data_IF_205195507270
#
_entry.id   IF_205195507270
#
_cell.length_a   1.000
_cell.length_b   1.000
_cell.length_c   1.000
_cell.angle_alpha   90.00
_cell.angle_beta   90.00
_cell.angle_gamma   90.00
#
_symmetry.space_group_name_H-M   'P 1'
#
loop_
_entity.id
_entity.type
_entity.pdbx_description
1 polymer ?
#
# COMPACT_ATOMS: atom_id res chain seq x y z
N UNK A 1 29.38 -36.74 17.61
CA UNK A 1 29.23 -35.56 18.56
C UNK A 1 27.53 -35.69 19.17
N UNK A 2 27.11 -36.02 20.35
CA UNK A 2 25.94 -36.31 20.38
C UNK A 2 25.38 -34.84 20.51
N UNK A 3 24.08 -34.36 19.93
CA UNK A 3 23.35 -33.74 19.98
C UNK A 3 22.50 -33.67 21.22
N UNK A 4 22.74 -32.85 22.52
CA UNK A 4 21.80 -32.52 23.31
C UNK A 4 20.17 -32.71 22.85
N UNK A 5 19.11 -33.31 23.82
CA UNK A 5 18.06 -33.22 24.15
C UNK A 5 17.12 -32.06 23.11
N UNK A 6 18.34 -31.19 24.35
CA UNK A 6 17.48 -29.57 24.70
C UNK A 6 17.78 -28.65 22.92
N UNK A 7 18.94 -29.02 22.18
CA UNK A 7 19.42 -28.79 21.19
C UNK A 7 18.03 -29.22 20.00
N UNK A 8 17.94 -30.60 19.67
CA UNK A 8 16.64 -30.97 19.12
C UNK A 8 15.50 -30.38 19.11
N UNK A 9 14.95 -29.95 21.02
CA UNK A 9 14.08 -29.12 20.78
C UNK A 9 13.93 -27.97 20.16
N UNK A 10 14.60 -26.83 20.93
CA UNK A 10 14.95 -26.10 20.17
C UNK A 10 14.80 -25.75 18.39
N UNK A 11 15.84 -26.67 17.75
CA UNK A 11 15.35 -26.97 16.30
C UNK A 11 14.19 -27.31 15.86
N UNK A 12 13.69 -27.79 16.58
CA UNK A 12 11.95 -28.42 16.26
C UNK A 12 11.44 -27.45 16.34
N UNK A 13 11.42 -26.56 17.50
CA UNK A 13 10.44 -25.46 17.81
C UNK A 13 10.56 -24.34 16.40
N UNK A 14 12.14 -24.34 16.46
CA UNK A 14 12.37 -23.12 15.59
C UNK A 14 11.75 -23.74 14.13
N UNK A 15 11.94 -24.52 13.27
CA UNK A 15 11.41 -24.91 12.18
C UNK A 15 10.38 -25.22 12.21
N UNK A 16 9.16 -25.40 13.29
CA UNK A 16 7.87 -25.41 13.16
C UNK A 16 7.34 -23.63 13.24
N UNK A 17 8.13 -23.11 14.02
CA UNK A 17 7.77 -21.25 14.02
C UNK A 17 8.26 -20.84 12.69
N UNK A 18 9.10 -21.49 11.78
CA UNK A 18 9.66 -20.49 10.42
C UNK A 18 8.87 -21.40 9.42
N UNK A 19 7.91 -22.60 9.30
CA UNK A 19 6.82 -23.45 8.62
C UNK A 19 6.06 -22.80 8.77
N UNK A 20 5.75 -22.34 9.52
CA UNK A 20 4.16 -21.31 9.78
C UNK A 20 4.55 -20.42 9.26
N UNK A 21 5.09 -19.50 9.37
CA UNK A 21 5.93 -18.24 9.34
C UNK A 21 5.84 -17.89 7.38
N UNK A 22 6.61 -18.98 6.90
CA UNK A 22 6.76 -19.26 5.30
C UNK A 22 5.64 -19.59 4.79
N UNK A 23 4.98 -20.51 5.55
CA UNK A 23 3.66 -20.87 4.75
C UNK A 23 2.13 -19.85 4.76
N UNK A 24 2.36 -19.10 5.93
CA UNK A 24 1.37 -18.18 6.54
C UNK A 24 1.99 -16.94 4.77
N UNK A 25 2.81 -16.34 5.03
CA UNK A 25 3.59 -15.74 3.45
C UNK A 25 3.17 -16.11 2.48
N UNK A 26 3.34 -17.72 1.83
CA UNK A 26 3.17 -17.94 0.84
C UNK A 26 1.13 -18.15 0.88
N UNK A 27 -0.01 -17.84 1.28
CA UNK A 27 -0.49 -18.23 1.81
C UNK A 27 -1.59 -16.89 1.52
N UNK A 28 -0.88 -15.77 2.11
CA UNK A 28 -0.88 -14.31 1.65
C UNK A 28 -0.52 -13.59 0.68
N UNK A 29 0.57 -14.36 -0.34
CA UNK A 29 0.87 -13.91 -1.96
C UNK A 29 0.15 -14.10 -2.64
N UNK A 30 -0.59 -16.24 -2.31
CA UNK A 30 -1.81 -16.63 -3.01
C UNK A 30 -3.28 -15.47 -3.50
N UNK A 31 -3.34 -15.37 -1.53
CA UNK A 31 -4.35 -13.92 -1.68
C UNK A 31 -4.26 -13.06 -2.55
N UNK A 32 -3.22 -12.22 -2.61
CA UNK A 32 -3.37 -11.04 -2.89
C UNK A 32 -2.86 -11.33 -4.99
N UNK A 33 -2.60 -12.39 -5.43
CA UNK A 33 -2.62 -12.75 -6.68
C UNK A 33 -3.65 -11.73 -7.10
N UNK A 34 -3.17 -10.85 -8.15
CA UNK A 34 -4.61 -9.67 -8.86
C UNK A 34 -4.96 -11.15 -10.53
N UNK A 35 -4.25 -12.49 -10.58
CA UNK A 35 -4.84 -13.34 -11.16
C UNK A 35 -4.04 -14.43 -10.98
N UNK A 36 -4.36 -15.52 -11.70
CA UNK A 36 -3.68 -17.08 -11.63
C UNK A 36 -1.90 -16.82 -12.38
N UNK A 37 -0.97 -17.32 -11.76
CA UNK A 37 0.38 -16.78 -12.38
C UNK A 37 0.84 -16.89 -13.64
N UNK A 38 0.25 -17.89 -14.38
CA UNK A 38 0.49 -17.92 -15.82
C UNK A 38 0.00 -16.77 -16.79
N UNK A 39 -1.02 -15.68 -16.18
CA UNK A 39 -1.35 -15.30 -16.46
C UNK A 39 -0.71 -13.33 -16.16
N UNK A 40 0.09 -13.64 -15.47
CA UNK A 40 0.67 -12.36 -15.08
C UNK A 40 2.36 -12.36 -15.78
N UNK A 41 2.10 -10.78 -16.19
CA UNK A 41 3.30 -10.51 -16.89
C UNK A 41 4.76 -10.95 -16.11
N UNK A 42 5.58 -10.85 -17.01
CA UNK A 42 7.42 -11.33 -16.18
C UNK A 42 7.39 -10.54 -14.98
N UNK A 43 7.34 -9.09 -15.18
CA UNK A 43 7.52 -8.39 -14.32
C UNK A 43 6.93 -8.27 -12.86
N UNK A 44 5.49 -8.56 -13.03
CA UNK A 44 4.47 -9.11 -11.96
C UNK A 44 4.78 -10.05 -11.33
N UNK A 45 5.63 -11.35 -11.32
CA UNK A 45 5.48 -12.24 -11.28
C UNK A 45 7.04 -12.02 -10.27
N UNK A 46 8.05 -11.32 -10.77
CA UNK A 46 9.45 -10.76 -10.46
C UNK A 46 9.17 -9.81 -9.09
N UNK A 47 8.11 -9.65 -8.91
CA UNK A 47 7.55 -8.43 -8.03
C UNK A 47 7.19 -9.26 -6.64
N UNK A 48 6.84 -10.68 -7.28
CA UNK A 48 5.88 -11.66 -6.50
C UNK A 48 6.94 -12.24 -5.62
N UNK A 49 8.36 -12.72 -6.70
CA UNK A 49 9.19 -13.45 -5.69
C UNK A 49 9.89 -12.42 -5.28
N UNK A 50 10.56 -11.29 -5.54
CA UNK A 50 11.28 -10.58 -4.52
C UNK A 50 10.63 -10.09 -3.44
N UNK A 51 9.62 -10.05 -3.23
CA UNK A 51 8.68 -9.87 -1.68
C UNK A 51 9.13 -11.46 -0.89
N UNK A 52 8.55 -12.85 -1.44
CA UNK A 52 8.87 -14.03 -0.89
C UNK A 52 10.51 -14.22 -0.64
N UNK A 53 11.43 -13.88 -1.91
CA UNK A 53 12.51 -14.00 -1.57
C UNK A 53 12.66 -12.94 -0.11
N UNK A 54 12.64 -12.14 -0.32
CA UNK A 54 12.82 -10.63 1.07
C UNK A 54 12.50 -11.43 2.36
N UNK A 55 11.11 -12.28 2.27
CA UNK A 55 10.34 -13.12 3.25
C UNK A 55 11.20 -14.39 3.89
N UNK A 56 12.35 -14.92 2.90
CA UNK A 56 12.73 -16.25 3.10
C UNK A 56 13.69 -16.38 3.70
N UNK A 57 14.79 -14.45 3.33
CA UNK A 57 15.59 -14.18 3.82
C UNK A 57 15.73 -14.18 5.13
N UNK A 58 15.07 -12.91 5.62
CA UNK A 58 14.05 -12.61 6.64
C UNK A 58 14.32 -13.75 7.60
N UNK A 59 13.47 -15.06 7.53
CA UNK A 59 13.42 -16.01 8.19
C UNK A 59 14.24 -17.26 8.20
N UNK A 60 15.18 -17.22 7.55
CA UNK A 60 16.59 -17.92 7.97
C UNK A 60 17.48 -17.34 8.14
N UNK A 61 17.85 -15.99 8.53
CA UNK A 61 18.68 -14.97 9.89
C UNK A 61 17.98 -15.39 10.89
N UNK A 62 16.50 -15.04 10.85
CA UNK A 62 16.22 -15.34 12.24
C UNK A 62 16.43 -16.67 12.91
N UNK A 63 15.94 -17.69 11.89
CA UNK A 63 16.46 -19.48 12.16
C UNK A 63 17.93 -19.87 12.76
N UNK A 64 19.11 -19.22 12.04
CA UNK A 64 19.89 -19.01 12.31
C UNK A 64 20.53 -18.86 13.74
N UNK A 65 19.63 -17.74 13.65
CA UNK A 65 20.18 -16.87 15.15
C UNK A 65 19.16 -17.13 16.10
N UNK A 66 18.09 -17.67 16.48
CA UNK A 66 17.59 -18.64 17.37
C UNK A 66 18.21 -20.04 17.66
N UNK A 67 19.13 -20.60 16.47
CA UNK A 67 19.93 -21.93 16.54
C UNK A 67 21.13 -21.07 17.77
N UNK A 68 21.52 -20.55 17.04
CA UNK A 68 22.89 -19.96 17.88
C UNK A 68 22.75 -19.55 19.22
N UNK A 69 21.48 -18.76 19.77
CA UNK A 69 21.07 -18.40 20.74
C UNK A 69 21.46 -19.82 21.69
N UNK A 70 21.27 -20.43 21.67
CA UNK A 70 21.08 -21.49 22.28
C UNK A 70 20.52 -21.35 23.65
N UNK A 71 19.08 -20.85 24.00
CA UNK A 71 18.92 -20.62 25.36
C UNK A 71 19.46 -19.24 25.60
N UNK A 72 20.00 -18.23 25.82
CA UNK A 72 21.06 -17.07 25.81
C UNK A 72 19.78 -16.08 25.23
N UNK A 73 20.07 -14.67 26.00
CA UNK A 73 19.58 -13.33 25.72
C UNK A 73 20.87 -13.40 24.53
N UNK A 74 19.72 -12.97 23.53
CA UNK A 74 20.74 -12.64 22.44
C UNK A 74 19.59 -11.32 21.39
N UNK A 75 20.72 -10.23 21.04
CA UNK A 75 19.97 -9.43 20.42
C UNK A 75 20.77 -9.11 19.71
N UNK A 76 19.61 -8.76 18.13
CA UNK A 76 19.71 -8.63 16.89
C UNK A 76 20.29 -7.37 16.60
N UNK A 77 21.47 -6.89 15.57
CA UNK A 77 21.66 -5.40 15.19
C UNK A 77 22.63 -5.41 14.09
N UNK A 78 22.37 -4.55 13.18
CA UNK A 78 23.19 -4.57 12.07
C UNK A 78 24.72 -3.93 12.54
N UNK A 79 25.49 -3.85 12.18
CA UNK A 79 26.95 -3.28 12.53
C UNK A 79 26.99 -1.85 11.34
N UNK A 80 26.60 -1.10 12.04
CA UNK A 80 26.78 0.62 11.06
C UNK A 80 28.16 1.56 11.16
N UNK A 81 28.96 1.15 12.36
CA UNK A 81 30.53 1.45 11.85
C UNK A 81 31.38 0.51 13.07
N UNK A 82 32.45 0.49 12.59
CA UNK A 82 33.70 -0.20 13.48
C UNK A 82 35.45 0.90 13.12
N UNK A 83 35.20 1.03 14.96
CA UNK A 83 36.67 2.32 14.65
C UNK A 83 37.50 1.07 15.36
N UNK A 84 38.82 0.91 14.97
CA UNK A 84 39.87 0.49 15.51
C UNK A 84 40.94 1.18 15.62
N UNK A 85 41.54 1.24 16.95
CA UNK A 85 42.52 1.99 17.51
C UNK A 85 43.17 1.50 18.80
N UNK A 86 43.01 1.77 19.78
CA UNK A 86 43.82 1.13 20.70
C UNK A 86 42.73 -0.25 21.66
N UNK A 87 41.93 -0.63 20.65
CA UNK A 87 40.62 -1.39 21.39
C UNK A 87 39.64 -1.02 19.73
N UNK A 88 38.54 -2.29 19.93
CA UNK A 88 37.57 -2.06 18.82
C UNK A 88 35.93 -1.45 19.04
N UNK A 89 35.87 -0.74 18.69
CA UNK A 89 34.78 0.02 19.09
C UNK A 89 33.54 0.27 18.13
N UNK A 90 32.52 -0.65 18.37
CA UNK A 90 31.76 -1.68 17.48
C UNK A 90 30.20 -0.19 17.73
N UNK A 91 29.73 0.27 16.31
CA UNK A 91 27.92 0.78 16.51
C UNK A 91 27.42 0.05 15.58
N UNK A 92 26.15 -1.13 17.14
CA UNK A 92 25.11 -1.72 16.45
C UNK A 92 23.87 -0.75 16.68
N UNK A 93 23.31 -0.81 15.14
CA UNK A 93 22.22 -0.22 15.03
C UNK A 93 21.20 -1.34 15.23
N UNK A 94 20.12 -1.52 16.74
CA UNK A 94 19.16 -2.51 17.26
C UNK A 94 17.74 -1.82 16.93
N UNK A 95 17.00 -2.50 16.57
CA UNK A 95 15.64 -1.97 15.84
C UNK A 95 14.73 -1.78 17.33
N UNK A 96 14.03 -1.20 17.49
CA UNK A 96 12.89 -0.56 18.71
C UNK A 96 12.36 -1.70 19.23
N UNK A 97 11.71 -2.54 18.11
CA UNK A 97 11.40 -3.55 18.66
C UNK A 97 12.04 -4.57 19.07
N UNK A 98 13.23 -4.45 18.83
CA UNK A 98 13.98 -5.99 19.79
C UNK A 98 13.54 -6.42 21.23
N UNK A 99 13.16 -7.09 21.08
CA UNK A 99 12.74 -7.96 22.50
C UNK A 99 13.49 -7.74 23.97
N UNK A 100 15.26 -8.19 23.55
CA UNK A 100 16.07 -8.21 24.36
C UNK A 100 16.63 -6.61 24.68
N UNK A 101 16.15 -5.86 24.48
CA UNK A 101 16.65 -4.55 24.36
C UNK A 101 16.85 -3.93 25.93
N UNK A 102 15.72 -4.48 27.04
CA UNK A 102 16.10 -4.00 28.22
C UNK A 102 17.52 -4.86 28.98
N UNK A 103 17.32 -5.82 28.61
CA UNK A 103 18.58 -6.50 29.18
C UNK A 103 19.65 -6.23 28.77
N UNK A 104 19.82 -5.55 27.06
CA UNK A 104 20.77 -5.27 26.74
C UNK A 104 21.61 -3.81 27.53
N UNK A 105 20.61 -3.01 27.63
CA UNK A 105 20.91 -1.88 28.44
C UNK A 105 21.15 -2.50 30.24
N UNK A 106 20.60 -3.04 30.65
CA UNK A 106 21.55 -4.04 31.77
C UNK A 106 22.64 -4.50 32.03
N UNK A 107 23.13 -4.91 30.91
CA UNK A 107 24.52 -5.26 30.59
C UNK A 107 25.25 -4.72 30.48
N UNK A 108 24.86 -3.56 30.39
CA UNK A 108 26.24 -2.06 30.52
C UNK A 108 27.47 -2.62 31.25
N UNK A 109 28.52 -2.70 30.96
CA UNK A 109 29.79 -2.74 31.94
C UNK A 109 30.09 -4.30 31.96
N UNK A 110 29.20 -5.37 31.47
CA UNK A 110 29.59 -6.77 31.68
C UNK A 110 30.13 -7.26 30.07
N UNK A 111 30.50 -8.53 30.68
CA UNK A 111 31.56 -9.22 29.34
C UNK A 111 30.24 -9.38 28.74
N UNK A 112 30.33 -9.25 27.07
CA UNK A 112 29.36 -9.79 25.77
C UNK A 112 29.90 -10.65 25.11
N UNK A 113 29.38 -11.30 24.12
CA UNK A 113 29.84 -12.38 22.95
C UNK A 113 29.36 -11.49 21.95
N UNK A 114 30.37 -11.19 20.83
CA UNK A 114 29.76 -10.49 19.42
C UNK A 114 29.65 -12.07 18.86
N UNK A 115 28.92 -12.47 17.82
CA UNK A 115 28.07 -13.34 16.86
C UNK A 115 28.73 -13.06 15.57
N UNK A 116 29.44 -13.29 14.88
CA UNK A 116 29.41 -12.88 13.73
C UNK A 116 28.55 -14.16 12.67
N UNK A 117 26.90 -13.89 12.61
CA UNK A 117 26.79 -14.53 11.22
C UNK A 117 27.25 -14.53 9.72
N UNK A 118 28.44 -15.40 9.46
CA UNK A 118 29.03 -15.53 8.45
C UNK A 118 27.67 -15.23 7.26
N UNK A 119 28.38 -14.53 6.31
CA UNK A 119 27.23 -13.78 4.82
C UNK A 119 25.96 -15.01 4.72
N UNK A 120 24.81 -14.60 4.96
CA UNK A 120 23.66 -15.42 5.06
C UNK A 120 23.22 -16.17 3.43
N UNK A 121 23.93 -15.74 2.65
CA UNK A 121 24.28 -15.97 1.21
C UNK A 121 24.59 -17.51 0.87
N UNK A 122 25.41 -17.72 2.03
CA UNK A 122 25.71 -19.47 2.20
C UNK A 122 24.46 -20.46 2.75
N UNK A 123 23.40 -19.66 3.40
CA UNK A 123 22.21 -20.69 3.22
C UNK A 123 21.16 -20.39 2.51
N UNK A 124 21.17 -19.20 1.70
CA UNK A 124 20.14 -18.31 0.28
C UNK A 124 20.46 -19.14 -0.94
N UNK A 125 21.80 -20.19 -1.49
CA UNK A 125 22.45 -20.41 -2.43
C UNK A 125 20.85 -21.18 -3.54
N UNK A 126 21.22 -20.59 -4.50
CA UNK A 126 20.25 -20.84 -5.66
C UNK A 126 18.62 -20.46 -5.49
N UNK A 127 18.71 -19.41 -4.54
CA UNK A 127 17.59 -18.34 -4.33
C UNK A 127 16.89 -17.46 -5.32
N UNK A 128 18.01 -16.98 -6.19
CA UNK A 128 18.34 -15.79 -6.85
C UNK A 128 18.12 -16.67 -8.22
N UNK A 129 18.47 -17.94 -8.24
CA UNK A 129 17.90 -18.96 -9.66
C UNK A 129 17.03 -18.95 -10.03
N UNK A 130 15.27 -18.32 -8.63
CA UNK A 130 13.97 -18.49 -8.90
C UNK A 130 13.58 -17.41 -9.88
N UNK A 131 13.29 -17.09 -10.71
CA UNK A 131 12.83 -15.89 -11.97
C UNK A 131 11.84 -16.12 -12.58
N UNK A 132 10.96 -14.98 -12.53
CA UNK A 132 9.55 -14.78 -13.28
C UNK A 132 9.53 -15.42 -14.96
N UNK A 133 9.14 -16.31 -15.70
CA UNK A 133 9.09 -16.74 -16.95
C UNK A 133 8.20 -15.62 -17.55
N UNK A 134 8.78 -14.87 -18.77
CA UNK A 134 7.73 -14.34 -19.81
C UNK A 134 7.15 -15.35 -20.60
N UNK A 135 7.44 -16.51 -20.78
CA UNK A 135 6.27 -17.52 -21.64
C UNK A 135 6.34 -18.61 -20.73
N UNK A 136 5.53 -18.35 -19.52
CA UNK A 136 4.89 -19.57 -19.22
C UNK A 136 3.88 -20.52 -19.57
N UNK A 137 4.16 -21.62 -20.57
CA UNK A 137 3.08 -22.64 -20.98
C UNK A 137 1.93 -22.83 -19.70
N UNK A 138 0.65 -23.15 -20.18
CA UNK A 138 -0.41 -23.36 -19.32
C UNK A 138 0.53 -25.38 -18.48
N UNK A 139 0.55 -25.59 -17.37
CA UNK A 139 0.56 -26.35 -17.07
C UNK A 139 -0.20 -27.69 -17.97
N UNK A 140 0.88 -28.08 -18.59
CA UNK A 140 -0.14 -29.14 -19.95
C UNK A 140 0.20 -30.50 -18.77
N UNK A 141 -1.30 -30.70 -18.65
CA UNK A 141 -1.07 -32.30 -18.00
C UNK A 141 -1.14 -33.53 -19.06
N UNK A 142 -0.47 -33.30 -20.41
CA UNK A 142 -0.73 -34.72 -21.34
C UNK A 142 -0.17 -34.33 -22.91
N UNK A 143 0.66 -33.71 -22.83
CA UNK A 143 1.74 -33.91 -24.44
C UNK A 143 3.34 -33.65 -23.88
N UNK A 144 4.18 -34.51 -24.64
CA UNK A 144 5.44 -34.87 -24.61
C UNK A 144 5.84 -33.61 -25.98
N UNK A 145 7.28 -32.94 -25.25
CA UNK A 145 7.53 -32.24 -25.91
C UNK A 145 8.32 -32.74 -27.34
N UNK A 146 7.91 -32.18 -28.53
CA UNK A 146 8.50 -32.18 -29.80
C UNK A 146 10.28 -31.47 -30.36
N UNK A 147 10.52 -31.89 -31.02
CA UNK A 147 12.22 -30.85 -31.86
C UNK A 147 11.16 -30.00 -32.79
N UNK A 148 10.07 -29.99 -33.34
CA UNK A 148 9.27 -29.12 -33.86
C UNK A 148 8.76 -27.49 -33.05
N UNK A 149 8.91 -27.97 -31.78
CA UNK A 149 8.43 -26.69 -30.77
C UNK A 149 8.87 -25.43 -30.80
N UNK A 150 10.59 -24.97 -31.49
CA UNK A 150 10.87 -24.58 -31.45
C UNK A 150 11.27 -23.49 -33.14
N UNK A 151 10.43 -22.62 -33.29
CA UNK A 151 11.35 -21.65 -33.94
C UNK A 151 9.89 -20.35 -33.74
N UNK A 152 9.96 -19.28 -33.29
CA UNK A 152 9.38 -18.06 -32.61
C UNK A 152 7.77 -17.99 -33.87
N UNK A 153 7.62 -17.18 -32.94
CA UNK A 153 5.84 -16.43 -33.23
C UNK A 153 6.13 -15.38 -35.07
N UNK A 154 5.50 -15.39 -35.58
CA UNK A 154 6.07 -14.55 -36.38
C UNK A 154 4.82 -13.44 -36.37
N UNK A 155 4.84 -12.47 -36.80
CA UNK A 155 4.98 -10.99 -36.55
C UNK A 155 3.42 -10.75 -36.75
N UNK A 156 2.58 -11.55 -37.33
CA UNK A 156 1.25 -11.05 -37.33
C UNK A 156 0.31 -11.77 -36.12
N UNK A 157 0.41 -11.45 -34.96
CA UNK A 157 -1.14 -11.09 -33.86
C UNK A 157 -2.24 -10.87 -34.91
N UNK A 158 -3.22 -11.85 -35.29
CA UNK A 158 -4.32 -11.29 -35.51
C UNK A 158 -4.53 -11.39 -34.01
N UNK A 159 -5.04 -10.15 -33.96
CA UNK A 159 -6.03 -9.87 -32.34
C UNK A 159 -7.40 -10.65 -32.55
N UNK A 160 -7.41 -11.83 -32.19
CA UNK A 160 -8.69 -12.20 -31.37
C UNK A 160 -9.15 -11.78 -30.11
N UNK A 161 -9.82 -10.49 -30.25
CA UNK A 161 -10.70 -10.02 -29.00
C UNK A 161 -11.12 -11.23 -28.27
N UNK A 162 -10.36 -11.66 -27.00
CA UNK A 162 -10.63 -12.42 -25.73
C UNK A 162 -12.05 -11.36 -25.40
N UNK A 163 -13.26 -11.56 -25.84
CA UNK A 163 -14.61 -11.33 -25.06
C UNK A 163 -14.24 -12.36 -23.71
N UNK A 164 -13.89 -11.61 -23.16
CA UNK A 164 -14.15 -12.01 -21.16
C UNK A 164 -15.64 -11.55 -21.04
N UNK A 165 -16.47 -12.30 -20.74
CA UNK A 165 -18.11 -11.88 -19.92
C UNK A 165 -17.15 -11.64 -18.41
N UNK A 166 -17.20 -10.37 -18.72
CA UNK A 166 -17.13 -9.52 -17.46
C UNK A 166 -18.44 -9.53 -17.15
N UNK A 167 -18.94 -9.96 -15.90
CA UNK A 167 -20.24 -9.54 -15.34
C UNK A 167 -20.11 -8.11 -14.51
N UNK A 168 -19.87 -7.52 -15.41
CA UNK A 168 -20.05 -5.96 -14.71
C UNK A 168 -21.21 -5.52 -14.03
N UNK A 169 -21.27 -5.42 -13.08
CA UNK A 169 -22.77 -5.54 -12.17
C UNK A 169 -23.63 -4.15 -13.10
N UNK A 170 -24.72 -4.26 -13.44
CA UNK A 170 -25.59 -3.25 -14.40
C UNK A 170 -25.18 -1.91 -13.28
N UNK A 171 -25.78 -0.87 -14.50
CA UNK A 171 -25.58 0.42 -14.05
C UNK A 171 -26.56 0.98 -12.99
N UNK A 172 -27.50 -0.23 -13.07
CA UNK A 172 -28.64 0.13 -11.72
C UNK A 172 -28.13 -0.29 -10.49
N UNK A 173 -27.31 -1.30 -10.77
CA UNK A 173 -26.87 -1.79 -9.58
C UNK A 173 -25.66 -0.77 -8.93
N UNK A 174 -24.76 -0.23 -9.81
CA UNK A 174 -23.62 0.97 -9.32
C UNK A 174 -24.06 2.17 -8.63
N UNK A 175 -25.43 2.67 -9.44
CA UNK A 175 -25.90 3.66 -9.02
C UNK A 175 -26.38 3.48 -7.56
N UNK A 176 -27.06 2.06 -7.76
CA UNK A 176 -27.40 1.94 -5.94
C UNK A 176 -26.42 1.69 -5.21
N UNK A 177 -25.33 1.06 -5.55
CA UNK A 177 -24.62 1.12 -4.48
C UNK A 177 -24.03 2.50 -3.97
N UNK A 178 -23.79 3.87 -4.90
CA UNK A 178 -23.05 4.66 -4.78
C UNK A 178 -24.36 5.54 -3.56
N UNK A 179 -26.07 5.69 -4.14
CA UNK A 179 -26.55 5.81 -3.15
C UNK A 179 -26.99 5.55 -2.08
N UNK A 180 -27.03 4.20 -1.67
CA UNK A 180 -26.39 3.48 -0.50
C UNK A 180 -25.20 4.03 0.34
N UNK A 181 -24.14 4.37 -0.52
CA UNK A 181 -23.01 4.71 0.46
C UNK A 181 -22.90 6.53 0.77
N UNK A 182 -23.83 7.18 0.06
CA UNK A 182 -23.91 8.76 -0.16
C UNK A 182 -24.96 8.44 1.19
N UNK A 183 -26.28 7.68 1.52
CA UNK A 183 -27.31 7.85 2.52
C UNK A 183 -26.51 6.85 4.28
N UNK A 184 -25.19 6.07 4.09
CA UNK A 184 -24.85 5.81 5.15
C UNK A 184 -23.79 6.62 5.39
N UNK A 185 -23.29 7.64 4.75
CA UNK A 185 -22.82 9.14 5.23
C UNK A 185 -23.43 9.82 5.98
N UNK A 186 -24.43 10.05 5.40
CA UNK A 186 -25.54 10.77 5.77
C UNK A 186 -26.63 10.65 7.54
N UNK A 187 -26.28 9.43 7.60
CA UNK A 187 -26.71 8.62 8.66
C UNK A 187 -25.56 8.56 9.33
N UNK A 188 -24.33 8.98 9.29
CA UNK A 188 -23.28 8.99 10.37
C UNK A 188 -22.41 7.82 10.32
N UNK A 189 -22.25 6.39 9.39
CA UNK A 189 -21.82 5.69 9.19
C UNK A 189 -20.72 5.60 8.91
N UNK A 190 -19.61 4.79 9.95
CA UNK A 190 -18.07 4.89 9.25
C UNK A 190 -17.95 4.38 8.08
N UNK A 191 -16.68 4.63 7.19
CA UNK A 191 -16.64 3.55 5.72
C UNK A 191 -16.67 2.73 6.13
N UNK A 192 -16.04 2.04 7.12
CA UNK A 192 -15.88 0.75 7.16
C UNK A 192 -16.79 -0.04 7.42
N UNK A 193 -18.33 0.63 7.48
CA UNK A 193 -19.57 -0.05 7.20
C UNK A 193 -19.85 -0.82 5.93
N UNK A 194 -18.83 -0.31 4.56
CA UNK A 194 -18.90 -0.73 3.41
C UNK A 194 -19.67 -2.04 3.06
N UNK A 195 -20.80 -2.68 2.62
CA UNK A 195 -20.91 -3.90 2.15
C UNK A 195 -19.83 -4.96 1.70
N UNK A 196 -19.92 -5.86 2.30
CA UNK A 196 -18.86 -6.93 1.51
C UNK A 196 -19.46 -7.42 0.42
N UNK A 197 -19.70 -6.83 -0.54
CA UNK A 197 -19.86 -7.33 -2.16
C UNK A 197 -19.19 -7.59 -3.66
N UNK A 198 -19.25 -7.35 -4.58
CA UNK A 198 -18.23 -7.41 -5.73
C UNK A 198 -18.01 -6.44 -5.26
N UNK A 199 -16.35 -6.43 -5.99
CA UNK A 199 -15.65 -5.11 -5.99
C UNK A 199 -16.04 -4.21 -6.34
N UNK A 200 -16.66 -3.81 -7.90
CA UNK A 200 -16.81 -3.14 -8.62
C UNK A 200 -18.28 -2.16 -7.43
N UNK A 201 -19.04 -2.66 -6.84
CA UNK A 201 -20.14 -2.18 -6.05
C UNK A 201 -19.27 -1.60 -4.71
N UNK A 202 -18.91 -1.98 -3.99
CA UNK A 202 -17.77 -1.35 -3.01
C UNK A 202 -17.06 0.33 -3.65
N UNK A 203 -16.15 -0.12 -4.49
CA UNK A 203 -15.68 0.92 -4.87
C UNK A 203 -17.11 2.51 -5.46
N UNK A 204 -17.87 1.72 -5.36
CA UNK A 204 -19.04 2.72 -6.12
C UNK A 204 -19.83 3.04 -4.66
N UNK A 205 -20.01 2.61 -3.51
CA UNK A 205 -20.38 2.67 -2.64
C UNK A 205 -19.48 3.35 -1.57
N UNK A 206 -18.14 3.49 -1.54
CA UNK A 206 -16.90 4.27 -1.10
C UNK A 206 -17.16 5.57 -1.45
N UNK A 207 -17.26 5.82 -3.11
CA UNK A 207 -17.33 7.21 -3.77
C UNK A 207 -18.40 8.00 -3.29
N UNK A 208 -19.52 7.32 -3.27
CA UNK A 208 -21.37 7.76 -2.63
C UNK A 208 -20.77 8.30 -1.12
N UNK A 209 -20.35 7.65 -0.35
CA UNK A 209 -19.91 7.77 0.81
C UNK A 209 -19.17 9.14 1.19
N UNK A 210 -18.10 9.29 0.32
CA UNK A 210 -17.34 10.32 0.16
C UNK A 210 -17.42 11.64 -0.25
N UNK A 211 -18.60 11.42 -1.14
CA UNK A 211 -19.17 12.77 -2.12
C UNK A 211 -19.90 13.77 -0.85
N UNK A 212 -20.59 12.68 -0.49
CA UNK A 212 -21.32 13.39 1.00
C UNK A 212 -20.77 14.47 2.22
N UNK A 213 -19.32 13.46 2.27
CA UNK A 213 -18.19 14.07 3.07
C UNK A 213 -17.56 15.28 2.48
N UNK A 214 -17.68 15.35 1.30
CA UNK A 214 -16.83 16.31 0.20
C UNK A 214 -17.54 17.46 -0.23
N UNK A 215 -19.30 17.27 0.11
CA UNK A 215 -20.44 18.27 0.09
C UNK A 215 -20.42 18.82 1.59
N UNK A 216 -20.10 17.97 2.58
CA UNK A 216 -20.04 18.64 4.24
C UNK A 216 -18.95 19.60 4.38
N UNK A 217 -17.69 19.04 3.91
CA UNK A 217 -16.61 19.92 3.95
C UNK A 217 -16.57 21.03 3.22
N UNK A 218 -17.18 21.19 2.39
CA UNK A 218 -17.84 22.46 1.07
C UNK A 218 -18.94 23.15 2.26
N UNK A 219 -19.92 22.90 2.38
CA UNK A 219 -20.70 23.69 3.14
C UNK A 219 -20.35 24.15 5.00
N UNK A 220 -19.62 23.49 5.40
CA UNK A 220 -19.45 23.31 6.48
C UNK A 220 -17.74 24.52 6.49
N UNK A 221 -17.25 24.91 5.56
CA UNK A 221 -15.92 25.60 5.25
C UNK A 221 -16.12 27.16 5.96
N UNK A 222 -15.30 27.49 7.33
CA UNK A 222 -15.41 28.52 8.09
C UNK A 222 -15.03 29.79 7.49
N UNK A 223 -14.00 29.48 6.25
CA UNK A 223 -14.34 30.58 5.61
C UNK A 223 -14.93 30.77 4.43
N UNK A 224 -16.28 30.26 4.36
CA UNK A 224 -17.24 30.67 3.00
C UNK A 224 -17.75 31.76 3.25
N UNK A 225 -17.90 31.93 4.90
CA UNK A 225 -18.94 33.77 4.36
C UNK A 225 -17.56 34.93 4.40
N UNK A 226 -16.16 34.82 4.76
CA UNK A 226 -14.85 35.34 4.78
C UNK A 226 -14.84 35.54 3.42
N UNK A 227 -15.02 34.67 2.43
CA UNK A 227 -14.58 34.44 0.94
C UNK A 227 -16.11 35.31 0.28
N UNK A 228 -17.24 35.18 0.51
CA UNK A 228 -18.45 35.70 -0.09
C UNK A 228 -18.08 37.09 0.09
N UNK A 229 -17.93 37.55 1.24
CA UNK A 229 -17.73 38.88 1.50
C UNK A 229 -16.71 39.88 0.65
N UNK A 230 -15.75 39.34 0.37
CA UNK A 230 -14.50 39.26 -0.49
C UNK A 230 -14.76 39.82 -1.97
N UNK A 231 -15.63 38.78 -2.68
CA UNK A 231 -16.04 38.59 -3.57
C UNK A 231 -17.52 39.57 -3.99
N UNK A 232 -17.57 40.02 -3.07
CA UNK A 232 -19.08 40.61 -3.25
C UNK A 232 -18.08 41.90 -3.39
N UNK A 233 -17.28 42.41 -2.59
CA UNK A 233 -16.86 43.49 -2.63
C UNK A 233 -16.07 43.81 -3.54
N UNK A 234 -14.83 42.81 -3.98
CA UNK A 234 -14.27 43.08 -4.98
C UNK A 234 -14.41 42.89 -6.51
N UNK A 235 -15.63 42.37 -6.61
CA UNK A 235 -16.51 41.64 -7.71
C UNK A 235 -15.54 41.09 -8.66
N UNK A 236 -13.91 40.51 -7.49
CA UNK A 236 -13.25 39.53 -8.43
C UNK A 236 -13.62 38.07 -7.76
N UNK A 237 -14.53 37.22 -8.70
CA UNK A 237 -14.73 35.78 -8.18
C UNK A 237 -13.28 34.82 -9.10
N UNK A 238 -12.05 35.48 -8.38
CA UNK A 238 -11.22 34.12 -9.46
C UNK A 238 -10.46 33.49 -8.21
N UNK A 239 -10.15 32.14 -8.11
CA UNK A 239 -9.35 31.26 -7.33
C UNK A 239 -8.23 31.79 -7.30
N UNK A 240 -7.17 32.44 -7.81
CA UNK A 240 -6.32 33.41 -7.33
C UNK A 240 -6.66 34.79 -6.49
N UNK A 241 -7.50 35.21 -6.23
CA UNK A 241 -7.68 36.33 -5.37
C UNK A 241 -7.79 35.97 -4.00
N UNK A 242 -9.34 34.32 -4.30
CA UNK A 242 -9.20 34.18 -2.62
C UNK A 242 -8.33 33.32 -1.80
N UNK A 243 -7.21 33.02 -2.89
CA UNK A 243 -5.83 32.34 -2.38
C UNK A 243 -5.07 32.82 -1.58
N UNK A 244 -4.79 34.48 -1.85
CA UNK A 244 -4.37 35.55 -1.52
C UNK A 244 -4.95 36.29 -0.40
N UNK A 245 -5.88 36.66 -0.35
CA UNK A 245 -6.71 37.05 0.37
C UNK A 245 -6.87 36.45 1.67
N UNK A 246 -7.43 35.14 1.23
CA UNK A 246 -7.54 34.28 2.76
C UNK A 246 -6.53 32.94 3.37
N UNK A 247 -5.44 33.30 2.53
CA UNK A 247 -4.48 32.18 2.15
C UNK A 247 -4.77 31.09 2.36
N UNK A 248 -5.04 30.76 1.65
CA UNK A 248 -5.32 28.99 1.29
C UNK A 248 -4.81 28.51 0.09
N UNK A 249 -4.82 27.47 -0.01
CA UNK A 249 -4.34 26.62 -1.01
C UNK A 249 -5.40 26.18 -2.20
N UNK A 250 -4.65 25.85 -3.40
CA UNK A 250 -5.59 26.26 -5.07
C UNK A 250 -7.07 25.64 -4.68
N UNK A 251 -6.55 24.16 -4.11
CA UNK A 251 -7.91 23.20 -4.20
C UNK A 251 -9.40 23.87 -3.54
N UNK A 252 -8.76 24.37 -1.84
CA UNK A 252 -9.74 25.34 -1.26
C UNK A 252 -10.32 26.15 -1.77
N UNK A 253 -9.61 27.36 -2.33
CA UNK A 253 -10.13 27.99 -3.05
C UNK A 253 -10.85 27.78 -3.89
N UNK A 254 -11.05 26.48 -4.72
CA UNK A 254 -11.54 26.28 -6.02
C UNK A 254 -12.61 26.12 -5.22
N UNK A 255 -12.72 24.71 -4.10
CA UNK A 255 -14.11 24.48 -3.64
C UNK A 255 -14.75 25.60 -3.23
N UNK A 256 -14.70 26.79 -2.63
CA UNK A 256 -15.06 27.95 -1.57
C UNK A 256 -16.11 28.55 -3.51
N UNK A 257 -15.17 29.11 -4.53
CA UNK A 257 -16.05 29.18 -5.76
C UNK A 257 -17.00 28.33 -6.61
N UNK A 258 -16.57 26.92 -6.09
CA UNK A 258 -17.96 26.07 -6.78
C UNK A 258 -18.81 26.13 -5.85
N UNK A 259 -18.75 26.37 -4.59
CA UNK A 259 -19.93 26.69 -3.52
C UNK A 259 -20.64 28.41 -4.37
N UNK A 260 -19.76 29.05 -4.31
CA UNK A 260 -20.43 30.43 -4.36
C UNK A 260 -21.43 30.07 -5.59
N UNK A 261 -20.74 29.43 -6.88
CA UNK A 261 -21.83 29.26 -7.79
C UNK A 261 -22.42 28.14 -7.77
N UNK A 262 -22.71 27.33 -7.06
CA UNK A 262 -23.93 26.55 -6.55
C UNK A 262 -25.43 27.20 -5.78
N UNK A 263 -24.71 28.07 -5.14
CA UNK A 263 -25.34 29.26 -4.27
C UNK A 263 -25.93 30.35 -5.20
N UNK A 264 -25.48 30.51 -6.28
CA UNK A 264 -26.07 31.57 -7.42
C UNK A 264 -25.32 33.39 -6.60
N UNK A 265 -23.95 33.30 -5.72
CA UNK A 265 -22.92 34.13 -5.87
C UNK A 265 -22.42 34.50 -6.86
N UNK A 266 -21.90 33.20 -7.62
CA UNK A 266 -20.86 33.76 -8.83
C UNK A 266 -21.77 32.89 -9.82
N UNK A 267 -21.46 33.29 -11.15
CA UNK A 267 -22.11 33.18 -12.38
C UNK A 267 -21.12 31.78 -12.66
N UNK A 268 -21.67 31.00 -13.65
CA UNK A 268 -20.40 29.59 -14.31
C UNK A 268 -19.44 30.47 -15.07
N UNK A 269 -18.59 29.75 -15.11
CA UNK A 269 -17.04 29.95 -15.90
C UNK A 269 -17.70 30.75 -17.46
N UNK A 270 -17.26 31.76 -18.38
CA UNK A 270 -17.38 32.02 -19.62
C UNK A 270 -16.18 31.67 -19.94
N UNK A 271 -16.32 31.91 -21.41
CA UNK A 271 -15.62 30.99 -22.46
C UNK A 271 -14.21 31.53 -22.49
N UNK A 272 -14.09 32.13 -21.40
CA UNK A 272 -12.74 32.54 -21.06
C UNK A 272 -12.01 32.44 -19.58
N UNK A 273 -12.84 31.40 -19.06
CA UNK A 273 -12.64 30.88 -17.74
C UNK A 273 -13.29 32.00 -16.68
N UNK A 274 -13.67 33.36 -16.88
CA UNK A 274 -13.89 34.47 -15.88
C UNK A 274 -15.72 34.06 -15.61
N UNK A 275 -15.75 34.50 -14.25
CA UNK A 275 -16.55 34.27 -13.53
C UNK A 275 -17.23 36.06 -13.00
N UNK A 276 -18.58 36.31 -13.46
CA UNK A 276 -19.25 37.36 -12.73
C UNK A 276 -19.93 37.44 -11.28
N UNK A 277 -20.01 38.00 -10.73
CA UNK A 277 -20.87 38.02 -9.09
C UNK A 277 -21.98 38.34 -9.68
N UNK A 278 -23.02 38.14 -8.60
CA UNK A 278 -24.17 38.09 -8.75
C UNK A 278 -24.79 38.24 -7.82
N UNK A 279 -24.67 38.57 -6.89
CA UNK A 279 -24.74 39.33 -5.77
C UNK A 279 -24.56 40.67 -5.42
N UNK A 280 -25.02 41.91 -5.35
CA UNK A 280 -24.36 43.35 -4.92
C UNK A 280 -25.18 43.04 -2.97
N UNK A 281 -23.76 44.23 -2.49
CA UNK A 281 -23.59 44.81 -1.89
C UNK A 281 -24.63 44.65 -1.06
N UNK A 282 -25.92 45.54 -1.20
CA UNK A 282 -27.13 46.19 -0.97
C UNK A 282 -27.93 44.64 -0.32
N UNK A 283 -27.74 43.48 -1.12
CA UNK A 283 -28.41 41.93 -0.45
C UNK A 283 -27.90 41.43 0.94
N UNK A 284 -26.57 41.49 1.39
CA UNK A 284 -26.61 41.09 2.64
C UNK A 284 -26.69 41.59 4.00
N UNK A 285 -27.56 42.84 3.96
CA UNK A 285 -28.04 43.22 5.69
C UNK A 285 -29.75 42.83 5.34
N UNK A 286 -30.30 42.22 5.03
CA UNK A 286 -31.76 41.92 4.91
C UNK A 286 -32.00 40.60 5.80
#
# INVERSE_FOLDING_TARGET
>A
MSHSPEMKDTMNMTATTLGKDLLGALVQEIKLLPDVWVKLSQKKQDDILDRLRNRVDASVKMAVHLIASQGRVVVVGDLDQITIKDGAKAVVKIGKSATALHELAEAQGQAVLLVLSGGHESYTSGMDEVTGESDQRAFDLGKEYTDQDGDGMPDDIVDAEVKTIEHQPLKEELDAAFDEGYTAASEGKPESDCPVVAGPLCIEWVKGWKAWHDEQEITADPLYEQAVAHVVETQLASISSLQRHLRIGYNRANRLIERMEAEGVVSAPDETGMRTVLRTTEEQEG
#
